data_IF_980813090012
#
_entry.id   IF_980813090012
#
_cell.length_a   1.000
_cell.length_b   1.000
_cell.length_c   1.000
_cell.angle_alpha   90.00
_cell.angle_beta   90.00
_cell.angle_gamma   90.00
#
_symmetry.space_group_name_H-M   'P 1'
#
loop_
_entity.id
_entity.type
_entity.pdbx_description
1 polymer ?
#
# COMPACT_ATOMS: atom_id res chain seq x y z
N UNK A 1 9.07 -1.37 21.73
CA UNK A 1 7.86 -1.04 20.18
C UNK A 1 8.66 -1.44 19.06
N UNK A 2 7.46 -2.04 17.98
CA UNK A 2 7.94 -2.36 16.54
C UNK A 2 7.35 -1.25 15.65
N UNK A 3 8.08 -1.33 14.20
CA UNK A 3 7.73 -1.36 13.66
C UNK A 3 6.91 -1.79 12.28
N UNK A 4 5.82 -1.28 12.32
CA UNK A 4 4.59 -1.62 11.32
C UNK A 4 4.18 -1.55 10.26
N UNK A 5 4.31 -2.31 8.90
CA UNK A 5 3.87 -2.06 7.52
C UNK A 5 2.24 -2.78 7.04
N UNK A 6 1.46 -2.36 6.63
CA UNK A 6 0.46 -2.67 6.03
C UNK A 6 0.39 -2.38 4.71
N UNK A 7 -1.03 -3.33 3.72
CA UNK A 7 -0.48 -3.07 2.33
C UNK A 7 -2.18 -3.75 2.13
N UNK A 8 -2.92 -2.36 1.21
CA UNK A 8 -4.18 -2.81 1.43
C UNK A 8 -3.78 -3.21 -0.36
N UNK A 9 -4.76 -4.03 -0.59
CA UNK A 9 -5.00 -4.43 -2.37
C UNK A 9 -5.81 -4.39 -3.10
N UNK A 10 -5.58 -4.23 -4.29
CA UNK A 10 -7.24 -4.35 -5.56
C UNK A 10 -7.74 -5.36 -5.18
N UNK A 11 -8.06 -6.35 -4.61
CA UNK A 11 -8.69 -7.73 -4.03
C UNK A 11 -7.91 -8.52 -3.45
N UNK A 12 -9.07 -9.41 -3.14
CA UNK A 12 -8.43 -10.83 -2.17
C UNK A 12 -7.87 -11.78 -3.08
N UNK A 13 -6.54 -12.33 -2.23
CA UNK A 13 -6.13 -13.08 -3.23
C UNK A 13 -5.45 -13.06 -4.04
N UNK A 14 -4.42 -13.95 -4.87
CA UNK A 14 -3.16 -14.23 -5.59
C UNK A 14 -3.97 -13.14 -7.18
N UNK A 15 -2.81 -12.15 -7.58
CA UNK A 15 -3.30 -11.47 -8.95
C UNK A 15 -3.80 -9.99 -8.45
N UNK A 16 -4.24 -9.89 -7.28
CA UNK A 16 -4.69 -8.50 -6.99
C UNK A 16 -3.18 -7.49 -6.83
N UNK A 17 -2.75 -6.48 -6.57
CA UNK A 17 -2.06 -5.32 -6.54
C UNK A 17 -2.04 -4.55 -5.63
N UNK A 18 -1.05 -4.06 -4.87
CA UNK A 18 -1.06 -2.66 -4.09
C UNK A 18 -2.05 -1.54 -4.62
N UNK A 19 -2.24 -1.04 -3.41
CA UNK A 19 -3.33 0.09 -3.82
C UNK A 19 -2.79 1.65 -2.93
N UNK A 20 -2.77 1.18 -1.70
CA UNK A 20 -2.07 1.86 -0.36
C UNK A 20 -0.98 0.99 0.44
N UNK A 21 0.30 2.09 0.64
CA UNK A 21 0.80 1.52 1.89
C UNK A 21 0.64 2.24 2.79
N UNK A 22 0.75 1.47 3.87
CA UNK A 22 0.95 2.07 5.85
C UNK A 22 1.95 2.21 6.55
N UNK A 23 2.70 2.59 6.90
CA UNK A 23 3.64 2.77 8.23
C UNK A 23 3.40 3.17 9.72
N UNK A 24 3.59 2.12 10.43
CA UNK A 24 3.81 3.18 11.89
C UNK A 24 5.35 3.10 12.47
N UNK A 25 5.51 4.09 12.75
CA UNK A 25 7.14 3.79 13.25
C UNK A 25 7.54 3.86 15.00
N UNK A 26 8.10 3.30 15.62
CA UNK A 26 8.45 3.26 16.53
C UNK A 26 9.01 4.56 16.96
N UNK A 27 9.61 5.50 16.31
CA UNK A 27 9.72 6.92 16.60
C UNK A 27 8.26 7.74 16.63
N UNK A 28 7.41 7.25 16.78
CA UNK A 28 5.82 8.09 16.19
C UNK A 28 5.80 8.41 15.17
N UNK A 29 6.50 8.76 14.34
CA UNK A 29 6.10 8.78 12.65
C UNK A 29 5.18 7.73 12.22
N UNK A 30 4.41 8.57 11.39
CA UNK A 30 3.18 7.53 10.66
C UNK A 30 3.34 8.03 9.20
N UNK A 31 3.30 6.70 8.33
CA UNK A 31 3.42 7.14 6.74
C UNK A 31 2.21 6.11 6.55
N UNK A 32 1.79 7.06 5.44
CA UNK A 32 0.34 6.86 4.07
C UNK A 32 0.66 6.92 2.79
N UNK A 33 0.44 6.13 2.00
CA UNK A 33 0.66 6.38 0.71
C UNK A 33 -0.10 5.83 -0.64
N UNK A 34 -1.20 6.54 -1.19
CA UNK A 34 -2.32 5.67 -2.51
C UNK A 34 -0.86 5.59 -3.34
N UNK A 35 -0.81 4.50 -4.26
CA UNK A 35 -0.40 3.58 -5.02
C UNK A 35 -1.25 3.77 -6.41
N UNK A 36 -1.00 4.67 -7.25
CA UNK A 36 -1.52 4.51 -8.79
C UNK A 36 -1.51 3.68 -9.44
N UNK A 37 -2.55 2.73 -9.86
CA UNK A 37 -1.85 1.67 -10.68
C UNK A 37 -1.72 1.59 -11.89
N UNK A 38 -0.54 1.22 -12.24
CA UNK A 38 -0.23 1.05 -13.85
C UNK A 38 -0.99 0.33 -14.52
N UNK A 39 -0.71 1.03 -15.89
CA UNK A 39 -1.94 0.89 -17.42
C UNK A 39 -1.98 -0.88 -17.42
N UNK A 40 -1.42 -1.58 -17.10
CA UNK A 40 -1.59 -3.24 -17.53
C UNK A 40 -1.96 -3.76 -15.92
N UNK A 41 -1.98 -2.93 -15.12
CA UNK A 41 -2.69 -3.67 -13.64
C UNK A 41 -4.15 -3.86 -13.62
N UNK A 42 -5.04 -4.70 -14.39
CA UNK A 42 -6.34 -4.65 -14.65
C UNK A 42 -7.43 -5.43 -13.18
N UNK A 43 -6.49 -6.02 -12.19
CA UNK A 43 -7.35 -6.75 -11.76
C UNK A 43 -7.94 -5.82 -10.39
N UNK A 44 -9.35 -5.57 -10.59
CA UNK A 44 -10.33 -4.81 -9.29
C UNK A 44 -11.55 -5.58 -9.00
N UNK A 45 -11.46 -5.56 -7.78
CA UNK A 45 -12.34 -5.95 -6.83
C UNK A 45 -13.80 -4.97 -6.19
N UNK A 46 -14.71 -5.18 -6.45
CA UNK A 46 -15.79 -4.13 -5.91
C UNK A 46 -16.05 -4.08 -4.27
N UNK A 47 -15.66 -5.29 -3.44
CA UNK A 47 -15.94 -5.98 -2.36
C UNK A 47 -14.70 -5.87 -1.98
N UNK A 48 -13.29 -5.31 -2.39
CA UNK A 48 -12.18 -5.13 -1.70
C UNK A 48 -12.29 -3.43 -1.76
N UNK A 49 -12.67 -2.54 -2.87
CA UNK A 49 -13.27 -1.23 -2.71
C UNK A 49 -13.90 -0.68 -1.66
N UNK A 50 -15.25 -1.37 -1.70
CA UNK A 50 -15.95 -1.54 -0.86
C UNK A 50 -15.55 -1.53 0.85
N UNK A 51 -14.72 -2.30 1.10
CA UNK A 51 -13.78 -2.76 2.45
C UNK A 51 -13.42 -1.86 2.86
N UNK A 52 -12.53 -1.55 1.63
CA UNK A 52 -10.91 -0.74 1.84
C UNK A 52 -11.19 1.25 2.07
N UNK A 53 -12.93 1.41 1.44
CA UNK A 53 -13.25 2.55 1.06
C UNK A 53 -12.44 3.55 0.20
N UNK A 54 -11.32 2.75 -0.78
CA UNK A 54 -10.62 3.69 -1.69
C UNK A 54 -11.14 3.13 -3.07
N UNK A 55 -11.53 4.02 -3.50
CA UNK A 55 -11.97 3.90 -4.66
C UNK A 55 -10.99 3.53 -6.19
N UNK A 56 -11.11 3.51 -7.46
CA UNK A 56 -9.97 3.06 -8.39
C UNK A 56 -9.97 4.63 -8.71
N UNK A 57 -10.90 5.56 -9.08
CA UNK A 57 -10.65 6.98 -9.14
C UNK A 57 -9.63 7.85 -8.36
N UNK A 58 -9.57 7.66 -7.16
CA UNK A 58 -8.57 8.17 -6.31
C UNK A 58 -7.22 7.86 -6.25
N UNK A 59 -7.35 6.38 -6.58
CA UNK A 59 -6.09 6.27 -6.89
C UNK A 59 -5.34 6.99 -8.25
N UNK A 60 -6.21 7.11 -8.87
CA UNK A 60 -5.62 7.35 -10.33
C UNK A 60 -5.44 9.18 -10.23
N UNK A 61 -6.48 9.82 -9.27
CA UNK A 61 -6.05 11.32 -8.82
C UNK A 61 -4.84 11.59 -8.15
N UNK A 62 -4.89 10.88 -7.15
CA UNK A 62 -3.81 10.96 -5.85
C UNK A 62 -2.76 10.10 -5.50
N UNK A 63 -2.63 8.80 -5.95
CA UNK A 63 -1.54 8.14 -6.15
C UNK A 63 -0.13 8.46 -6.82
N UNK A 64 0.58 7.53 -6.49
CA UNK A 64 1.87 8.16 -6.64
C UNK A 64 2.10 7.32 -7.77
N UNK A 65 3.19 7.21 -8.48
CA UNK A 65 3.64 6.16 -9.34
C UNK A 65 4.01 4.63 -8.53
N UNK A 66 4.37 3.57 -8.44
CA UNK A 66 4.58 2.43 -7.78
C UNK A 66 6.39 2.75 -7.66
N UNK A 67 6.87 2.81 -8.31
CA UNK A 67 8.71 3.43 -8.33
C UNK A 67 8.94 4.27 -7.24
N UNK A 68 7.75 5.28 -7.38
CA UNK A 68 8.10 6.60 -6.42
C UNK A 68 7.66 6.12 -5.28
N UNK A 69 6.56 5.33 -4.86
CA UNK A 69 6.39 4.51 -2.94
C UNK A 69 7.26 3.72 -2.92
N UNK A 70 8.28 2.60 -3.78
CA UNK A 70 8.98 1.81 -3.64
C UNK A 70 10.16 2.84 -2.74
N UNK A 71 10.56 4.06 -3.83
CA UNK A 71 12.19 4.74 -3.24
C UNK A 71 11.65 5.51 -1.89
N UNK A 72 9.88 5.81 -1.52
CA UNK A 72 10.01 6.35 -0.15
C UNK A 72 10.09 5.39 0.82
N UNK A 73 9.45 3.96 0.87
CA UNK A 73 9.46 2.75 1.57
C UNK A 73 11.22 2.71 1.76
N UNK A 74 11.98 2.62 0.58
CA UNK A 74 13.48 2.50 1.08
C UNK A 74 14.05 3.46 1.45
N UNK A 75 13.82 4.73 1.57
CA UNK A 75 14.32 5.80 2.31
C UNK A 75 13.85 5.60 3.60
N UNK A 76 12.15 5.71 3.99
CA UNK A 76 11.72 5.70 5.39
C UNK A 76 12.17 4.10 5.73
N UNK A 77 12.55 3.05 5.73
CA UNK A 77 12.98 1.55 6.27
C UNK A 77 14.18 1.38 6.51
N UNK A 78 15.09 2.06 5.73
CA UNK A 78 16.94 1.87 5.68
C UNK A 78 17.25 1.79 7.05
N UNK A 79 17.85 0.21 6.87
CA UNK A 79 18.24 -0.34 8.49
C UNK A 79 17.06 -0.68 9.51
N UNK A 80 16.16 -0.74 9.30
CA UNK A 80 14.80 -1.08 10.07
C UNK A 80 14.37 -2.47 10.04
N UNK A 81 14.07 -3.08 11.36
CA UNK A 81 13.47 -4.17 11.00
C UNK A 81 11.84 -3.95 11.14
N UNK A 82 10.88 -3.89 9.92
CA UNK A 82 9.85 -4.01 9.42
C UNK A 82 8.82 -4.89 9.79
N UNK A 83 8.08 -5.20 10.39
CA UNK A 83 6.74 -6.42 10.51
C UNK A 83 5.37 -6.33 9.97
N UNK A 84 4.89 -7.65 9.34
CA UNK A 84 3.48 -7.14 8.74
C UNK A 84 2.82 -8.48 8.98
N UNK A 85 1.17 -8.17 9.55
CA UNK A 85 0.61 -10.07 9.50
C UNK A 85 0.70 -10.52 8.32
N UNK A 86 1.13 -12.09 8.24
CA UNK A 86 0.96 -12.82 7.41
C UNK A 86 -0.43 -12.96 6.35
N UNK A 87 -0.48 -13.00 5.12
CA UNK A 87 -1.47 -13.48 4.48
C UNK A 87 -1.12 -14.63 3.78
N UNK A 88 -1.73 -15.69 4.16
CA UNK A 88 -1.66 -16.99 3.37
C UNK A 88 -2.73 -17.73 2.72
#
# INVERSE_FOLDING_TARGET
>A
MYNFIDVEASGFGAGSYPIEVGLAMTSGQMHCTLIRPEDDWLHWNEEAESLHGITRDILLVNGKSPLKVAMLLNEWLDGETVYTDAWG
#
